data_IF_956533572767
#
_entry.id   IF_956533572767
#
_cell.length_a   1.000
_cell.length_b   1.000
_cell.length_c   1.000
_cell.angle_alpha   90.00
_cell.angle_beta   90.00
_cell.angle_gamma   90.00
#
_symmetry.space_group_name_H-M   'P 1'
#
loop_
_entity.id
_entity.type
_entity.pdbx_description
1 polymer ?
#
# COMPACT_ATOMS: atom_id res chain seq x y z
N UNK A 1 -18.77 8.47 -27.66
CA UNK A 1 -18.07 6.89 -27.83
C UNK A 1 -16.29 6.97 -26.86
N UNK A 2 -16.45 7.05 -25.97
CA UNK A 2 -14.94 6.92 -25.12
C UNK A 2 -14.65 5.87 -24.44
N UNK A 3 -13.71 5.34 -25.21
CA UNK A 3 -13.59 3.73 -24.73
C UNK A 3 -12.19 3.89 -23.42
N UNK A 4 -12.81 3.89 -22.15
CA UNK A 4 -11.66 3.89 -20.95
C UNK A 4 -11.33 2.61 -21.58
N UNK A 5 -10.13 2.21 -21.53
CA UNK A 5 -9.08 1.15 -21.23
C UNK A 5 -9.10 0.95 -19.32
N UNK A 6 -9.94 0.08 -19.02
CA UNK A 6 -10.07 -0.82 -17.93
C UNK A 6 -8.45 -1.16 -17.67
N UNK A 7 -7.82 -0.89 -17.03
CA UNK A 7 -6.21 -1.81 -16.94
C UNK A 7 -6.96 -2.57 -15.44
N UNK A 8 -7.34 -3.87 -15.84
CA UNK A 8 -7.46 -4.58 -15.34
C UNK A 8 -6.24 -5.11 -14.56
N UNK A 9 -5.94 -4.75 -13.73
CA UNK A 9 -4.15 -5.42 -13.01
C UNK A 9 -4.43 -7.02 -13.23
N UNK A 10 -3.86 -7.66 -13.64
CA UNK A 10 -3.55 -8.96 -14.26
C UNK A 10 -3.51 -9.26 -12.83
N UNK A 11 -4.59 -10.42 -12.76
CA UNK A 11 -4.67 -10.86 -11.02
C UNK A 11 -3.31 -12.04 -11.32
N UNK A 12 -2.31 -11.59 -10.78
CA UNK A 12 -1.02 -12.53 -11.01
C UNK A 12 -1.18 -13.40 -9.73
N UNK A 13 -1.05 -14.76 -10.46
CA UNK A 13 -1.66 -16.50 -10.44
C UNK A 13 -0.56 -17.30 -10.42
N UNK A 14 -0.43 -18.18 -10.00
CA UNK A 14 0.00 -19.38 -10.11
C UNK A 14 -0.25 -20.16 -11.31
N UNK A 15 0.93 -20.62 -12.41
CA UNK A 15 0.89 -21.30 -13.86
C UNK A 15 0.14 -22.39 -13.44
N UNK A 16 -0.76 -22.73 -14.10
CA UNK A 16 -1.40 -24.29 -14.18
C UNK A 16 -0.72 -25.34 -13.75
N UNK A 17 -1.29 -26.69 -13.68
CA UNK A 17 -0.72 -27.88 -13.38
C UNK A 17 0.34 -28.35 -15.08
N UNK A 18 -0.37 -28.01 -15.36
CA UNK A 18 0.34 -28.59 -17.08
C UNK A 18 1.53 -27.67 -17.27
N UNK A 19 1.58 -26.47 -17.32
CA UNK A 19 2.82 -24.99 -17.18
C UNK A 19 3.34 -25.72 -15.88
N UNK A 20 3.40 -25.95 -15.13
CA UNK A 20 4.55 -26.49 -14.33
C UNK A 20 4.50 -28.06 -14.39
N UNK A 21 4.51 -28.92 -14.76
CA UNK A 21 4.75 -30.29 -15.69
C UNK A 21 5.22 -29.86 -16.47
N UNK A 22 5.37 -29.22 -17.53
CA UNK A 22 6.22 -29.15 -18.54
C UNK A 22 7.89 -28.07 -18.20
N UNK A 23 7.33 -27.35 -17.07
CA UNK A 23 8.86 -26.87 -16.20
C UNK A 23 9.71 -27.46 -16.06
N UNK A 24 9.25 -28.76 -15.09
CA UNK A 24 9.63 -29.65 -14.46
C UNK A 24 10.49 -30.38 -15.34
N UNK A 25 9.58 -31.10 -16.34
CA UNK A 25 10.24 -32.12 -17.54
C UNK A 25 11.24 -30.98 -17.84
N UNK A 26 11.29 -30.27 -18.11
CA UNK A 26 12.61 -29.50 -18.72
C UNK A 26 13.79 -28.90 -18.20
N UNK A 27 13.32 -28.91 -16.66
CA UNK A 27 14.71 -29.01 -15.50
C UNK A 27 14.98 -30.44 -15.32
N UNK A 28 14.25 -31.49 -15.60
CA UNK A 28 14.53 -32.47 -15.28
C UNK A 28 15.73 -33.21 -16.33
N UNK A 29 15.86 -32.49 -17.50
CA UNK A 29 16.74 -32.29 -18.31
C UNK A 29 15.94 -32.46 -20.52
N UNK A 30 14.99 -32.46 -20.02
CA UNK A 30 13.66 -32.44 -21.73
C UNK A 30 14.21 -31.35 -22.28
N UNK A 31 14.12 -31.32 -23.80
CA UNK A 31 14.19 -30.35 -24.71
C UNK A 31 13.31 -29.14 -24.37
N UNK A 32 13.01 -28.42 -24.59
CA UNK A 32 11.53 -26.86 -24.48
C UNK A 32 10.82 -27.35 -25.39
N UNK A 33 11.31 -27.92 -26.16
CA UNK A 33 10.11 -28.33 -27.63
C UNK A 33 9.62 -29.40 -26.81
N UNK A 34 9.91 -30.86 -26.36
CA UNK A 34 9.68 -32.37 -25.68
C UNK A 34 9.17 -31.71 -24.75
N UNK A 35 9.31 -31.03 -23.85
CA UNK A 35 8.48 -30.41 -22.91
C UNK A 35 6.91 -29.85 -23.12
N UNK A 36 7.02 -28.96 -24.12
CA UNK A 36 5.77 -28.24 -24.55
C UNK A 36 4.93 -29.50 -24.78
N UNK A 37 5.71 -30.30 -26.15
CA UNK A 37 4.79 -30.62 -26.97
C UNK A 37 3.93 -31.97 -25.70
N UNK A 38 4.60 -32.29 -24.88
CA UNK A 38 3.93 -33.84 -23.72
C UNK A 38 3.30 -32.81 -22.81
N UNK A 39 3.37 -31.48 -22.34
CA UNK A 39 2.67 -31.22 -21.32
C UNK A 39 1.50 -30.27 -21.54
N UNK A 40 2.16 -29.22 -22.98
CA UNK A 40 1.26 -27.96 -23.19
C UNK A 40 0.69 -28.58 -25.13
N UNK A 41 0.04 -29.67 -25.35
CA UNK A 41 -0.57 -29.93 -26.43
C UNK A 41 -1.58 -28.96 -26.90
N UNK A 42 -2.67 -29.21 -25.78
CA UNK A 42 -4.19 -28.60 -26.05
C UNK A 42 -3.69 -27.07 -25.73
N UNK A 43 -2.88 -26.44 -24.83
CA UNK A 43 -2.60 -24.90 -24.24
C UNK A 43 -1.83 -23.98 -24.76
N UNK A 44 -1.19 -24.36 -26.09
CA UNK A 44 -0.66 -23.62 -27.00
C UNK A 44 -0.74 -22.73 -27.75
N UNK A 45 -0.23 -21.24 -27.36
CA UNK A 45 -0.84 -20.58 -28.38
C UNK A 45 -0.41 -20.23 -29.65
N UNK A 46 -0.70 -19.97 -31.04
CA UNK A 46 -0.35 -20.17 -32.20
C UNK A 46 0.76 -19.07 -31.82
N UNK A 47 1.97 -19.23 -32.61
CA UNK A 47 3.30 -18.01 -32.83
C UNK A 47 3.94 -18.42 -31.93
N UNK A 48 3.56 -19.03 -30.61
CA UNK A 48 5.02 -18.64 -29.78
C UNK A 48 5.86 -20.20 -29.71
N UNK A 49 7.22 -19.69 -29.69
CA UNK A 49 8.27 -21.12 -29.33
C UNK A 49 7.97 -21.66 -28.40
N UNK A 50 8.80 -22.98 -28.16
CA UNK A 50 8.30 -23.99 -27.14
C UNK A 50 9.45 -23.19 -26.44
N UNK A 51 10.73 -22.90 -26.41
CA UNK A 51 11.30 -21.81 -25.27
C UNK A 51 11.20 -20.49 -25.16
N UNK A 52 10.40 -19.93 -26.31
CA UNK A 52 9.66 -18.69 -25.62
C UNK A 52 8.28 -19.04 -24.15
N UNK A 53 7.50 -20.23 -24.33
CA UNK A 53 6.71 -20.65 -23.54
C UNK A 53 7.34 -20.71 -22.19
N UNK A 54 8.35 -21.91 -22.36
CA UNK A 54 8.85 -22.20 -20.70
C UNK A 54 9.43 -20.68 -20.22
N UNK A 55 10.03 -19.78 -21.16
CA UNK A 55 10.50 -18.17 -20.68
C UNK A 55 9.60 -17.68 -19.99
N UNK A 56 8.44 -17.97 -20.41
CA UNK A 56 7.15 -16.87 -20.07
C UNK A 56 6.57 -17.61 -18.52
N UNK A 57 6.42 -19.13 -18.50
CA UNK A 57 5.94 -19.78 -17.12
C UNK A 57 6.91 -19.49 -16.12
N UNK A 58 8.31 -19.48 -16.53
CA UNK A 58 9.23 -19.15 -15.47
C UNK A 58 9.18 -17.62 -15.08
N UNK A 59 8.68 -16.34 -15.67
CA UNK A 59 8.49 -14.91 -15.20
C UNK A 59 6.86 -14.79 -14.68
N UNK A 60 6.20 -15.96 -14.80
CA UNK A 60 4.97 -15.93 -14.84
C UNK A 60 5.15 -16.59 -13.02
N UNK A 61 5.65 -17.31 -13.06
CA UNK A 61 6.11 -17.71 -11.24
C UNK A 61 6.85 -16.93 -10.73
N UNK A 62 7.97 -16.29 -11.13
CA UNK A 62 8.61 -14.99 -10.57
C UNK A 62 7.56 -13.77 -10.01
N UNK A 63 6.72 -13.31 -11.17
CA UNK A 63 5.95 -12.49 -10.46
C UNK A 63 5.08 -12.71 -9.31
N UNK A 64 4.41 -13.94 -9.24
CA UNK A 64 3.64 -14.09 -8.58
C UNK A 64 4.83 -14.27 -7.28
N UNK A 65 5.91 -15.04 -7.15
CA UNK A 65 6.82 -15.24 -6.10
C UNK A 65 7.08 -13.80 -5.20
N UNK A 66 6.97 -12.29 -6.08
CA UNK A 66 6.86 -11.56 -5.89
C UNK A 66 5.73 -10.73 -5.47
N UNK A 67 4.81 -11.23 -5.77
CA UNK A 67 3.45 -10.54 -5.38
C UNK A 67 3.24 -11.14 -3.76
N UNK A 68 4.04 -12.42 -3.56
CA UNK A 68 4.12 -12.88 -2.49
C UNK A 68 5.03 -12.51 -0.87
N UNK A 69 5.94 -11.34 -1.65
CA UNK A 69 6.86 -10.86 -0.44
C UNK A 69 8.12 -11.99 -0.82
N UNK A 70 8.64 -13.36 -1.46
CA UNK A 70 9.34 -14.44 -1.46
C UNK A 70 10.26 -14.03 -2.80
N UNK A 71 11.63 -12.98 -2.88
CA UNK A 71 12.48 -12.41 -4.02
C UNK A 71 13.28 -13.97 -3.81
N UNK A 72 13.56 -14.15 -2.76
CA UNK A 72 14.29 -15.47 -2.85
C UNK A 72 13.43 -16.60 -3.63
N UNK A 73 12.55 -16.82 -3.46
CA UNK A 73 11.89 -17.81 -4.99
C UNK A 73 12.33 -17.39 -5.68
N UNK A 74 11.58 -16.22 -6.20
CA UNK A 74 11.72 -15.70 -7.49
C UNK A 74 12.93 -15.77 -8.20
N UNK A 75 13.98 -15.28 -7.36
CA UNK A 75 15.70 -15.54 -8.04
C UNK A 75 15.60 -17.08 -8.60
N UNK A 76 15.11 -17.71 -8.37
CA UNK A 76 15.12 -19.46 -8.67
C UNK A 76 14.35 -19.44 -10.03
N UNK A 77 14.03 -17.93 -10.49
CA UNK A 77 13.22 -18.29 -11.86
C UNK A 77 13.73 -17.41 -12.95
N UNK A 78 14.37 -15.99 -12.29
CA UNK A 78 15.37 -15.06 -12.75
C UNK A 78 16.97 -15.55 -12.85
N UNK A 79 16.64 -15.75 -14.56
CA UNK A 79 18.51 -15.86 -14.82
C UNK A 79 18.99 -16.91 -15.29
N UNK A 80 20.39 -17.41 -15.87
CA UNK A 80 20.38 -19.21 -16.18
C UNK A 80 19.61 -20.11 -15.00
N UNK A 81 19.08 -21.17 -16.02
CA UNK A 81 18.31 -22.61 -15.51
C UNK A 81 19.48 -23.15 -15.29
N UNK A 82 19.81 -23.96 -14.28
CA UNK A 82 20.21 -25.41 -13.80
C UNK A 82 18.95 -26.54 -14.14
N UNK A 83 20.20 -27.21 -14.69
CA UNK A 83 19.59 -28.37 -15.18
C UNK A 83 19.44 -30.03 -14.35
N UNK A 84 18.97 -30.93 -14.79
CA UNK A 84 18.82 -32.05 -13.49
C UNK A 84 18.19 -32.85 -12.74
N UNK A 85 17.89 -33.59 -11.93
CA UNK A 85 17.07 -34.08 -11.00
C UNK A 85 17.00 -33.35 -10.24
N UNK A 86 18.53 -32.42 -9.13
CA UNK A 86 18.63 -31.46 -8.59
C UNK A 86 17.99 -29.83 -8.63
N UNK A 87 18.26 -29.51 -9.62
CA UNK A 87 17.56 -28.54 -10.25
C UNK A 87 15.73 -28.70 -10.30
N UNK A 88 15.79 -29.91 -10.85
CA UNK A 88 14.11 -30.12 -10.89
C UNK A 88 13.49 -30.24 -8.87
N UNK A 89 14.18 -31.07 -8.25
CA UNK A 89 13.53 -30.71 -7.01
C UNK A 89 13.39 -29.63 -6.44
N UNK A 90 14.50 -28.63 -6.48
CA UNK A 90 14.29 -27.39 -6.20
C UNK A 90 13.41 -26.60 -6.42
N UNK A 91 13.41 -26.50 -7.61
CA UNK A 91 11.80 -25.83 -8.45
C UNK A 91 10.61 -26.56 -8.24
N UNK A 92 10.03 -27.66 -8.21
CA UNK A 92 9.31 -28.23 -7.32
C UNK A 92 9.02 -27.64 -5.92
N UNK A 93 9.90 -27.95 -5.16
CA UNK A 93 9.82 -27.74 -3.56
C UNK A 93 9.61 -26.35 -3.75
N UNK A 94 9.88 -25.22 -4.53
CA UNK A 94 10.16 -24.08 -4.67
C UNK A 94 8.28 -23.81 -4.33
N UNK A 95 8.08 -24.11 -5.78
CA UNK A 95 6.61 -23.90 -6.15
C UNK A 95 5.67 -24.10 -5.01
N UNK A 96 5.89 -25.75 -4.12
CA UNK A 96 4.95 -25.90 -3.22
C UNK A 96 4.88 -24.97 -2.38
N UNK A 97 6.08 -24.51 -1.93
CA UNK A 97 5.94 -23.16 -1.13
C UNK A 97 5.58 -21.89 -1.47
N UNK A 98 5.35 -21.63 -2.71
CA UNK A 98 4.65 -20.14 -3.63
C UNK A 98 2.96 -21.23 -3.21
N UNK A 99 2.56 -22.18 -3.49
CA UNK A 99 1.32 -22.53 -3.08
C UNK A 99 0.65 -22.26 -2.08
N UNK A 100 1.68 -22.55 -1.19
CA UNK A 100 1.21 -22.27 0.33
C UNK A 100 1.17 -20.71 1.16
N UNK A 101 2.50 -20.03 0.32
CA UNK A 101 2.62 -18.71 0.48
C UNK A 101 1.28 -17.73 0.96
N UNK A 102 1.19 -17.24 1.87
CA UNK A 102 -0.10 -16.35 2.10
C UNK A 102 -0.22 -14.90 1.42
N UNK A 103 -1.08 -14.73 1.26
CA UNK A 103 -0.69 -12.81 0.40
C UNK A 103 -0.72 -11.95 1.62
N UNK A 104 0.83 -11.38 1.44
CA UNK A 104 1.20 -10.49 2.57
C UNK A 104 0.10 -9.14 3.10
N UNK A 105 -0.27 -8.82 4.30
CA UNK A 105 -0.74 -7.89 4.59
C UNK A 105 0.06 -6.53 5.14
N UNK A 106 -0.02 -5.43 4.04
CA UNK A 106 0.30 -4.41 4.26
C UNK A 106 0.63 -4.24 5.70
N UNK A 107 1.31 -3.63 6.58
CA UNK A 107 1.89 -3.22 7.70
C UNK A 107 1.96 -1.13 7.67
N UNK A 108 2.16 -0.78 8.80
CA UNK A 108 2.00 0.88 8.80
C UNK A 108 3.46 0.80 8.70
N UNK A 109 4.55 0.16 9.26
CA UNK A 109 6.14 0.01 9.47
C UNK A 109 6.49 -0.12 8.46
N UNK A 110 6.12 -0.75 7.14
CA UNK A 110 6.53 -0.97 5.90
C UNK A 110 6.80 0.03 5.15
N UNK A 111 8.00 -0.66 3.96
CA UNK A 111 8.75 0.51 3.36
C UNK A 111 7.71 0.69 2.38
N UNK A 112 7.74 1.62 1.42
CA UNK A 112 6.72 2.08 0.02
C UNK A 112 7.59 1.51 -0.88
N UNK A 113 8.74 0.69 -0.90
CA UNK A 113 9.41 0.19 -1.76
C UNK A 113 8.80 -1.34 -2.06
N UNK A 114 8.10 -2.02 -0.91
CA UNK A 114 7.49 -3.80 -0.54
C UNK A 114 5.98 -3.47 -1.32
N UNK A 115 5.56 -2.43 -1.57
CA UNK A 115 4.04 -2.66 -1.71
C UNK A 115 4.30 -1.59 -3.24
N UNK A 116 4.52 -0.65 -3.34
CA UNK A 116 4.62 0.51 -4.47
C UNK A 116 5.47 -0.03 -5.77
N UNK A 117 5.24 0.56 -6.74
CA UNK A 117 6.08 0.38 -8.17
C UNK A 117 7.19 1.13 -7.87
N UNK A 118 8.44 0.73 -7.76
CA UNK A 118 9.59 0.96 -7.70
C UNK A 118 10.22 2.42 -7.98
N UNK A 119 9.20 2.48 -9.39
CA UNK A 119 9.66 4.25 -9.72
C UNK A 119 8.67 4.93 -8.70
N UNK A 120 7.74 4.66 -8.43
CA UNK A 120 6.74 5.58 -7.47
C UNK A 120 7.41 5.26 -6.19
N UNK A 121 8.26 4.61 -5.70
CA UNK A 121 8.11 4.06 -4.36
C UNK A 121 10.28 5.15 -4.19
N UNK A 122 10.79 5.09 -5.23
CA UNK A 122 12.06 5.66 -5.47
C UNK A 122 11.93 7.40 -5.64
N UNK A 123 10.22 7.76 -5.83
CA UNK A 123 10.00 9.75 -5.70
C UNK A 123 9.57 9.69 -4.64
N UNK A 124 8.83 8.64 -3.93
CA UNK A 124 8.53 9.23 -2.60
C UNK A 124 9.41 9.02 -1.37
N UNK A 125 10.47 8.22 -1.26
CA UNK A 125 11.99 8.12 -0.73
C UNK A 125 12.53 9.73 -1.68
N UNK A 126 12.93 10.11 -2.38
CA UNK A 126 13.83 11.01 -2.75
C UNK A 126 12.83 12.48 -1.78
N UNK A 127 10.98 12.41 -1.44
CA UNK A 127 10.51 13.34 -1.07
C UNK A 127 10.22 13.05 0.57
N UNK A 128 11.04 12.01 0.86
CA UNK A 128 10.88 11.78 2.47
C UNK A 128 9.90 10.76 2.84
N UNK A 129 9.01 10.66 2.07
CA UNK A 129 8.20 9.22 2.22
C UNK A 129 8.74 7.73 2.46
N UNK A 130 8.88 6.84 3.33
CA UNK A 130 9.91 5.96 3.43
C UNK A 130 8.45 4.86 3.73
N UNK A 131 8.16 5.05 4.40
CA UNK A 131 7.08 3.98 5.14
C UNK A 131 5.57 3.92 4.40
N UNK A 132 4.27 3.30 4.87
CA UNK A 132 3.28 3.01 4.44
C UNK A 132 2.42 4.16 5.62
N UNK A 133 3.20 4.50 6.87
CA UNK A 133 2.83 5.35 8.01
C UNK A 133 3.06 6.54 7.08
N UNK A 134 4.60 7.06 6.86
CA UNK A 134 4.40 8.86 6.10
C UNK A 134 3.53 8.79 5.14
N UNK A 135 2.97 8.03 4.57
CA UNK A 135 2.09 8.03 3.13
C UNK A 135 0.64 8.58 3.31
N UNK A 136 0.05 7.43 4.71
CA UNK A 136 -1.17 7.78 5.39
C UNK A 136 -1.08 8.87 6.04
N UNK A 137 -0.27 9.39 6.92
CA UNK A 137 -0.24 10.90 7.34
C UNK A 137 -0.52 11.92 6.32
N UNK A 138 -0.24 12.02 5.12
CA UNK A 138 0.20 12.57 3.79
C UNK A 138 -1.29 12.64 3.25
N UNK A 139 -1.89 11.78 2.54
CA UNK A 139 -2.55 11.18 1.58
C UNK A 139 -4.14 12.06 2.27
N UNK A 140 -4.96 11.78 3.38
CA UNK A 140 -5.76 11.99 3.73
C UNK A 140 -6.15 13.91 4.06
N UNK A 141 -4.92 14.59 4.42
CA UNK A 141 -4.31 15.95 4.65
C UNK A 141 -5.00 16.91 3.37
N UNK A 142 -4.28 16.57 2.21
CA UNK A 142 -4.44 17.17 1.39
C UNK A 142 -5.05 16.70 -0.15
N UNK A 143 -5.75 17.85 -0.48
CA UNK A 143 -7.06 17.61 -1.37
C UNK A 143 -5.75 16.91 -2.94
N UNK A 144 -4.77 17.24 -2.70
CA UNK A 144 -3.68 16.66 -3.82
C UNK A 144 -2.07 17.09 -3.21
N UNK A 145 -2.35 16.18 -2.10
CA UNK A 145 -1.14 15.52 -1.25
C UNK A 145 -0.09 15.69 -2.38
N UNK A 146 0.15 15.09 -3.25
CA UNK A 146 0.88 14.87 -4.16
C UNK A 146 1.56 15.89 -5.19
N UNK A 147 0.92 17.26 -5.05
CA UNK A 147 0.85 18.09 -6.17
C UNK A 147 2.65 18.90 -5.43
N UNK A 148 3.16 18.84 -4.57
CA UNK A 148 4.43 18.92 -3.97
C UNK A 148 5.78 17.84 -4.56
N UNK A 149 5.50 16.71 -4.73
CA UNK A 149 6.14 15.68 -5.61
C UNK A 149 6.46 15.26 -6.56
N UNK A 150 7.92 16.17 -6.92
CA UNK A 150 8.01 16.18 -8.32
C UNK A 150 8.50 14.39 -8.79
N UNK A 151 7.55 14.09 -9.85
CA UNK A 151 7.49 12.55 -10.25
C UNK A 151 6.22 11.94 -10.08
N UNK A 152 5.33 12.49 -8.90
CA UNK A 152 4.03 11.60 -8.84
C UNK A 152 2.74 12.55 -9.27
N UNK A 153 2.38 12.24 -10.75
CA UNK A 153 1.24 13.11 -11.19
C UNK A 153 -0.36 12.49 -10.72
N UNK A 154 -0.91 13.20 -10.77
CA UNK A 154 -2.72 12.74 -10.29
C UNK A 154 -2.91 10.98 -10.75
N UNK A 155 -2.66 10.19 -11.82
CA UNK A 155 -2.16 9.35 -11.99
C UNK A 155 -2.03 8.07 -11.12
N UNK A 156 -0.47 8.77 -10.72
CA UNK A 156 0.02 7.59 -9.92
C UNK A 156 -0.44 8.27 -8.52
N UNK A 157 -0.82 9.12 -8.25
CA UNK A 157 -1.47 9.06 -6.72
C UNK A 157 -3.10 8.18 -6.78
N UNK A 158 -4.36 8.40 -7.78
CA UNK A 158 -5.11 7.57 -7.67
C UNK A 158 -4.38 6.36 -8.03
N UNK A 159 -3.25 5.61 -7.92
CA UNK A 159 -3.07 4.55 -7.74
C UNK A 159 -2.89 3.55 -6.23
N UNK A 160 -2.08 5.11 -5.88
CA UNK A 160 -1.68 5.08 -3.99
C UNK A 160 -2.85 4.94 -3.22
N UNK A 161 -4.06 5.66 -3.67
CA UNK A 161 -4.95 6.07 -3.40
C UNK A 161 -5.77 4.42 -2.82
N UNK A 162 -6.18 3.89 -4.31
CA UNK A 162 -6.78 2.47 -4.86
C UNK A 162 -5.83 1.81 -3.83
N UNK A 163 -4.48 1.62 -3.75
CA UNK A 163 -4.00 0.81 -2.88
C UNK A 163 -4.63 0.96 -1.12
N UNK A 164 -4.23 1.93 -0.79
CA UNK A 164 -5.47 2.05 0.47
C UNK A 164 -6.81 1.99 0.68
N UNK A 165 -7.33 2.15 -0.41
CA UNK A 165 -8.95 1.62 -0.49
C UNK A 165 -9.19 0.12 -0.20
N UNK A 166 -8.20 -0.54 -1.19
CA UNK A 166 -7.82 -2.26 -0.83
C UNK A 166 -7.64 -2.49 0.37
N UNK A 167 -6.93 -1.70 0.96
CA UNK A 167 -6.49 -2.36 2.38
C UNK A 167 -7.30 -1.31 3.43
N UNK A 168 -8.35 -1.16 3.45
CA UNK A 168 -9.10 -0.67 4.86
C UNK A 168 -8.70 -0.61 6.29
N UNK A 169 -8.04 -1.50 6.79
CA UNK A 169 -7.58 -1.76 7.88
C UNK A 169 -5.88 -1.07 8.09
N UNK A 170 -5.66 -0.78 6.56
CA UNK A 170 -4.33 -0.43 7.15
C UNK A 170 -4.44 1.21 7.46
N UNK A 171 -5.57 1.87 6.51
CA UNK A 171 -5.68 3.25 6.89
C UNK A 171 -6.14 3.50 8.25
N UNK A 172 -7.24 2.50 8.78
CA UNK A 172 -7.71 2.94 10.59
C UNK A 172 -6.60 2.59 11.44
N UNK A 173 -5.77 1.68 11.58
CA UNK A 173 -4.38 1.30 12.00
C UNK A 173 -3.47 2.84 12.14
N UNK A 174 -3.04 3.41 10.81
CA UNK A 174 -2.74 4.85 10.26
C UNK A 174 -3.81 5.83 11.22
N UNK A 175 -4.95 5.88 11.02
CA UNK A 175 -5.80 7.13 12.43
C UNK A 175 -6.18 6.69 13.44
N UNK A 176 -5.68 5.65 13.81
CA UNK A 176 -5.87 5.10 15.43
C UNK A 176 -4.22 5.61 15.57
N UNK A 177 -3.05 5.52 15.51
CA UNK A 177 -1.98 6.22 15.68
C UNK A 177 -1.75 7.97 15.84
N UNK A 178 -2.47 8.64 14.53
CA UNK A 178 -2.87 10.13 14.25
C UNK A 178 -3.53 10.56 15.72
N UNK A 179 -5.00 9.78 16.29
CA UNK A 179 -5.51 10.26 17.33
C UNK A 179 -4.94 9.61 18.54
N UNK A 180 -3.83 9.28 18.89
CA UNK A 180 -2.91 9.55 19.98
C UNK A 180 -1.84 10.16 19.94
N UNK A 181 -1.65 11.16 18.69
CA UNK A 181 -0.26 12.16 18.85
C UNK A 181 -0.69 13.50 18.58
N UNK A 182 -2.01 13.32 18.20
CA UNK A 182 -2.20 15.20 18.71
C UNK A 182 -2.30 15.65 19.88
N UNK A 183 -1.44 17.00 20.42
CA UNK A 183 -2.25 17.62 21.82
C UNK A 183 -3.38 18.30 21.50
N UNK A 184 -4.31 17.73 22.24
CA UNK A 184 -5.54 18.35 21.53
C UNK A 184 -5.69 20.12 22.36
N UNK A 185 -5.97 20.55 21.05
CA UNK A 185 -6.18 22.05 21.31
C UNK A 185 -7.41 22.36 21.72
N UNK A 186 -8.00 21.09 21.85
CA UNK A 186 -9.40 21.18 22.27
C UNK A 186 -9.33 20.38 23.74
N UNK A 187 -9.84 21.24 24.96
CA UNK A 187 -10.02 20.45 25.69
C UNK A 187 -11.86 20.98 26.56
N UNK A 188 -11.60 19.72 27.24
CA UNK A 188 -12.83 20.50 28.54
C UNK A 188 -13.21 21.65 29.22
N UNK A 189 -14.22 21.57 28.89
CA UNK A 189 -14.30 23.50 29.59
C UNK A 189 -13.68 23.51 30.94
N UNK A 190 -13.77 22.39 31.45
CA UNK A 190 -13.46 22.42 33.18
C UNK A 190 -11.88 22.44 33.01
N UNK A 191 -11.14 22.22 31.91
CA UNK A 191 -9.55 21.91 31.93
C UNK A 191 -9.34 23.44 31.35
N UNK A 192 -10.09 24.17 30.76
CA UNK A 192 -9.79 24.86 29.73
C UNK A 192 -9.16 26.07 30.77
N UNK A 193 -7.81 26.46 30.41
CA UNK A 193 -6.80 27.79 30.97
C UNK A 193 -6.93 29.13 29.93
N UNK A 194 -7.99 30.07 29.89
CA UNK A 194 -7.51 31.10 28.99
C UNK A 194 -6.38 32.34 29.93
N UNK A 195 -5.44 32.51 28.97
CA UNK A 195 -4.72 33.77 29.38
C UNK A 195 -5.01 34.98 29.36
N UNK A 196 -4.65 35.87 30.66
CA UNK A 196 -5.18 36.77 30.97
C UNK A 196 -5.19 38.30 29.99
N UNK A 197 -4.06 37.75 28.88
CA UNK A 197 -4.27 38.49 27.87
C UNK A 197 -5.66 38.58 26.89
N UNK A 198 -6.42 37.48 26.70
CA UNK A 198 -6.89 37.37 26.12
C UNK A 198 -9.04 36.93 26.61
N UNK A 199 -8.62 36.97 28.22
CA UNK A 199 -9.75 36.30 28.95
C UNK A 199 -10.97 36.95 28.78
N UNK A 200 -10.62 37.63 28.47
CA UNK A 200 -11.93 38.83 27.80
C UNK A 200 -12.55 39.95 28.88
N UNK A 201 -11.34 39.86 29.96
CA UNK A 201 -11.74 40.91 30.72
C UNK A 201 -11.69 42.57 30.51
N UNK A 202 -10.59 42.91 29.96
CA UNK A 202 -10.41 44.03 28.93
C UNK A 202 -11.08 44.03 27.89
N UNK A 203 -11.96 42.97 27.14
CA UNK A 203 -12.32 43.26 26.42
C UNK A 203 -13.08 44.70 25.67
N UNK A 204 -12.76 45.23 24.70
CA UNK A 204 -13.56 46.80 24.10
C UNK A 204 -15.08 46.86 24.20
N UNK A 205 -15.74 45.49 23.96
CA UNK A 205 -17.21 45.32 24.14
C UNK A 205 -17.59 44.96 25.37
N UNK A 206 -16.95 45.02 26.50
CA UNK A 206 -17.51 44.73 27.91
C UNK A 206 -18.22 45.41 28.46
N UNK A 207 -19.97 45.23 28.67
CA UNK A 207 -20.37 46.25 29.25
C UNK A 207 -20.32 46.26 30.89
N UNK A 208 -19.97 47.88 31.26
CA UNK A 208 -19.83 48.11 32.56
C UNK A 208 -20.17 47.50 33.66
N UNK A 209 -19.71 46.97 34.41
CA UNK A 209 -19.86 46.22 35.93
C UNK A 209 -21.48 46.09 36.41
N UNK A 210 -21.77 47.60 36.68
CA UNK A 210 -22.83 48.37 37.28
C UNK A 210 -24.43 47.73 36.21
N UNK A 211 -23.89 47.71 34.95
CA UNK A 211 -25.42 47.37 34.19
C UNK A 211 -25.29 45.71 33.72
N UNK A 212 -24.40 45.09 34.10
CA UNK A 212 -24.65 43.33 34.07
C UNK A 212 -24.79 43.16 34.73
N UNK A 213 -25.80 42.18 35.26
CA UNK A 213 -26.77 41.19 35.86
C UNK A 213 -26.31 40.06 36.04
N UNK A 214 -25.59 39.86 35.19
CA UNK A 214 -24.51 38.32 35.52
C UNK A 214 -23.36 38.55 36.08
N UNK A 215 -22.75 37.76 36.95
CA UNK A 215 -21.75 37.79 38.23
C UNK A 215 -20.38 37.59 37.53
N UNK A 216 -20.70 37.48 36.36
CA UNK A 216 -19.33 37.18 35.79
C UNK A 216 -17.96 38.23 35.12
N UNK A 217 -17.02 37.82 35.74
CA UNK A 217 -15.57 39.28 35.24
C UNK A 217 -14.85 39.07 34.31
N UNK A 218 -14.91 37.68 33.44
CA UNK A 218 -14.21 37.60 32.13
C UNK A 218 -15.29 36.47 31.51
N UNK A 219 -14.41 35.99 30.18
CA UNK A 219 -15.33 35.48 29.40
C UNK A 219 -15.48 34.22 29.41
N UNK A 220 -14.46 33.38 30.66
CA UNK A 220 -15.29 32.24 30.86
C UNK A 220 -16.47 31.86 31.62
N UNK A 221 -16.25 32.96 32.98
CA UNK A 221 -17.29 33.03 33.97
C UNK A 221 -18.52 33.33 33.07
N UNK A 222 -19.10 34.13 32.25
CA UNK A 222 -19.90 34.58 31.65
C UNK A 222 -20.68 32.93 30.74
N UNK A 223 -19.32 32.35 29.98
CA UNK A 223 -20.10 31.19 29.30
C UNK A 223 -20.27 30.03 30.27
N UNK A 224 -19.54 30.05 31.71
CA UNK A 224 -19.89 29.18 32.52
C UNK A 224 -21.49 29.55 33.29
N UNK A 225 -21.66 30.51 33.54
CA UNK A 225 -22.63 31.64 34.11
C UNK A 225 -23.82 30.52 33.44
N UNK A 226 -23.85 31.16 31.90
CA UNK A 226 -24.74 30.78 31.09
C UNK A 226 -25.38 28.91 30.87
N UNK A 227 -24.06 28.16 30.95
CA UNK A 227 -23.75 26.83 30.72
C UNK A 227 -24.58 26.23 31.82
N UNK A 228 -24.72 27.16 33.55
CA UNK A 228 -25.57 26.77 34.41
C UNK A 228 -27.02 26.89 34.90
N UNK A 229 -27.53 27.60 33.54
CA UNK A 229 -28.86 28.20 34.03
C UNK A 229 -29.90 26.82 33.26
#
# INVERSE_FOLDING_TARGET
MKTGLSVTATSVSLPDAAALAALRGWHEGLSSRVAVTRYLSEARPPGQSSRGLIGAIRRDIAAFARSRHRDDLAKLFTGPARKGPAAARAVAAAVEQLRSAAVPVPLIGDGVDDWLEPRVAAVLRKAGVKTLADLTLRVPRRRRWWAGINGIGAAGARRIEAFFAAHEDLTDRARALLVTSAPSDVVPWEKLVVPHEVDGTMGLHRAPRASCVLRANNDYDAVQAWLSL
#
